data_IF_306621782044
#
_entry.id   IF_306621782044
#
_cell.length_a   1.000
_cell.length_b   1.000
_cell.length_c   1.000
_cell.angle_alpha   90.00
_cell.angle_beta   90.00
_cell.angle_gamma   90.00
#
_symmetry.space_group_name_H-M   'P 1'
#
loop_
_entity.id
_entity.type
_entity.pdbx_description
1 polymer ?
#
# COMPACT_ATOMS: atom_id res chain seq x y z
N UNK A 1 -17.81 -12.00 14.14
CA UNK A 1 -17.20 -11.03 15.01
C UNK A 1 -17.68 -10.05 15.59
N UNK A 2 -17.83 -10.15 17.15
CA UNK A 2 -18.57 -9.37 17.70
C UNK A 2 -18.22 -7.75 17.74
N UNK A 3 -18.93 -6.73 16.68
CA UNK A 3 -18.40 -5.20 16.89
C UNK A 3 -18.79 -4.90 17.80
N UNK A 4 -17.92 -4.57 18.74
CA UNK A 4 -18.27 -3.67 20.03
C UNK A 4 -18.73 -2.26 19.49
N UNK A 5 -20.07 -1.38 20.47
CA UNK A 5 -20.11 0.04 19.93
C UNK A 5 -20.12 0.46 21.15
N UNK A 6 -19.30 1.97 20.76
CA UNK A 6 -19.16 2.91 21.77
C UNK A 6 -20.43 3.51 22.75
N UNK A 7 -20.34 4.16 24.01
CA UNK A 7 -21.36 3.93 25.03
C UNK A 7 -21.91 5.47 24.25
N UNK A 8 -22.53 5.94 24.82
CA UNK A 8 -23.31 7.27 24.28
C UNK A 8 -22.24 8.55 25.34
N UNK A 9 -22.10 7.68 26.58
CA UNK A 9 -21.54 8.94 27.06
C UNK A 9 -19.99 8.64 26.41
N UNK A 10 -19.25 7.57 26.06
CA UNK A 10 -18.06 7.70 25.53
C UNK A 10 -17.68 8.42 23.48
N UNK A 11 -19.24 8.13 23.52
CA UNK A 11 -19.18 9.06 22.19
C UNK A 11 -19.06 10.46 22.66
N UNK A 12 -19.78 11.39 23.44
CA UNK A 12 -20.03 12.86 23.96
C UNK A 12 -18.91 13.08 24.46
N UNK A 13 -17.85 12.10 24.83
CA UNK A 13 -16.55 12.60 25.58
C UNK A 13 -15.77 12.80 24.58
N UNK A 14 -15.48 11.58 23.40
CA UNK A 14 -14.73 11.69 22.09
C UNK A 14 -15.00 12.91 21.45
N UNK A 15 -16.37 13.13 21.26
CA UNK A 15 -16.57 14.63 20.34
C UNK A 15 -16.36 15.73 21.36
N UNK A 16 -16.50 15.62 22.33
CA UNK A 16 -15.76 17.15 23.05
C UNK A 16 -14.39 16.88 23.29
N UNK A 17 -13.73 16.40 23.34
CA UNK A 17 -12.55 16.14 22.98
C UNK A 17 -12.13 16.63 21.84
N UNK A 18 -12.16 16.09 20.28
CA UNK A 18 -12.10 16.63 19.13
C UNK A 18 -12.47 17.90 18.95
N UNK A 19 -13.90 18.60 19.21
CA UNK A 19 -14.16 19.47 19.03
C UNK A 19 -13.32 20.97 20.03
N UNK A 20 -12.79 20.33 21.09
CA UNK A 20 -11.94 21.44 21.88
C UNK A 20 -10.25 21.23 20.71
N UNK A 21 -9.97 20.42 20.44
CA UNK A 21 -8.72 20.15 19.70
C UNK A 21 -8.62 21.16 18.65
N UNK A 22 -9.60 20.64 17.63
CA UNK A 22 -10.07 21.37 16.55
C UNK A 22 -10.33 23.23 17.02
N UNK A 23 -11.03 23.48 17.84
CA UNK A 23 -11.05 24.72 18.22
C UNK A 23 -9.85 25.69 18.78
N UNK A 24 -8.94 25.00 19.59
CA UNK A 24 -7.41 25.12 19.80
C UNK A 24 -6.58 25.22 19.12
N UNK A 25 -6.50 24.54 17.83
CA UNK A 25 -6.25 24.94 16.66
C UNK A 25 -6.21 25.95 15.76
N UNK A 26 -7.80 26.13 15.58
CA UNK A 26 -8.40 26.94 14.92
C UNK A 26 -7.95 28.72 15.47
N UNK A 27 -7.97 28.68 16.99
CA UNK A 27 -7.43 30.05 17.52
C UNK A 27 -5.91 30.21 17.09
N UNK A 28 -5.10 29.24 17.21
CA UNK A 28 -3.79 29.20 16.84
C UNK A 28 -3.26 29.54 15.63
N UNK A 29 -4.22 28.93 14.49
CA UNK A 29 -4.13 29.23 12.94
C UNK A 29 -4.37 30.62 12.95
N UNK A 30 -5.15 31.23 13.61
CA UNK A 30 -5.68 32.55 13.66
C UNK A 30 -4.45 33.52 13.93
N UNK A 31 -3.87 33.21 15.15
CA UNK A 31 -2.78 33.79 16.05
C UNK A 31 -1.83 33.44 15.22
N UNK A 32 -1.09 32.52 14.08
CA UNK A 32 -0.09 32.42 13.12
C UNK A 32 -0.43 33.79 12.12
N UNK A 33 -1.74 33.56 11.34
CA UNK A 33 -1.78 34.62 10.49
C UNK A 33 -2.16 36.10 11.16
N UNK A 34 -2.48 36.43 12.13
CA UNK A 34 -2.07 37.77 12.32
C UNK A 34 -0.71 38.02 12.81
N UNK A 35 0.45 37.02 13.59
CA UNK A 35 1.72 37.53 13.60
C UNK A 35 2.21 37.81 12.41
N UNK A 36 2.05 36.98 11.34
CA UNK A 36 3.04 36.51 9.96
C UNK A 36 2.03 37.91 9.27
N UNK A 37 0.67 38.40 9.53
CA UNK A 37 0.48 39.42 8.70
C UNK A 37 0.99 41.06 9.24
N UNK A 38 1.13 40.78 10.23
CA UNK A 38 1.62 42.17 11.21
C UNK A 38 3.31 42.09 10.64
N UNK A 39 3.93 40.99 10.26
CA UNK A 39 5.57 41.06 10.60
C UNK A 39 5.99 41.31 8.66
N UNK A 40 5.14 40.61 7.86
CA UNK A 40 5.33 40.59 6.47
C UNK A 40 4.62 42.08 5.85
N UNK A 41 3.76 42.89 6.46
CA UNK A 41 2.87 43.77 6.18
C UNK A 41 1.85 43.17 5.31
N UNK A 42 1.94 41.98 4.09
CA UNK A 42 1.26 41.55 3.31
C UNK A 42 0.44 40.08 3.48
N UNK A 43 -0.97 40.09 3.59
CA UNK A 43 -2.02 39.52 3.83
C UNK A 43 -1.67 38.07 3.17
N UNK A 44 -1.15 38.36 1.87
CA UNK A 44 -1.18 37.27 1.03
C UNK A 44 0.01 36.46 1.61
N UNK A 45 1.22 37.16 1.79
CA UNK A 45 2.35 36.01 2.02
C UNK A 45 2.19 35.62 3.44
N UNK A 46 1.02 35.98 4.67
CA UNK A 46 0.82 35.32 5.55
C UNK A 46 0.34 34.32 5.21
N UNK A 47 -0.59 34.51 4.65
CA UNK A 47 -2.10 33.82 4.48
C UNK A 47 -0.80 32.07 3.53
N UNK A 48 -0.08 32.48 2.61
CA UNK A 48 0.94 31.18 2.59
C UNK A 48 1.73 30.79 3.82
N UNK A 49 2.33 31.71 4.18
CA UNK A 49 2.93 30.98 5.32
C UNK A 49 1.76 30.00 6.07
N UNK A 50 0.84 30.19 6.58
CA UNK A 50 -0.19 29.71 7.46
C UNK A 50 -0.54 28.38 6.12
N UNK A 51 -0.76 28.55 5.12
CA UNK A 51 -1.15 27.63 4.59
C UNK A 51 0.01 26.28 4.11
N UNK A 52 0.96 26.85 3.94
CA UNK A 52 2.12 26.17 4.00
C UNK A 52 2.51 25.38 5.40
N UNK A 53 2.79 25.73 6.50
CA UNK A 53 2.55 25.36 7.35
C UNK A 53 1.84 24.27 8.16
N UNK A 54 0.70 25.38 8.49
CA UNK A 54 -0.72 24.56 9.66
C UNK A 54 -1.71 23.95 8.67
N UNK A 55 -2.06 24.48 7.09
CA UNK A 55 -2.44 23.60 6.37
C UNK A 55 -2.16 22.14 6.06
N UNK A 56 -0.72 22.32 5.79
CA UNK A 56 -0.49 21.09 5.01
C UNK A 56 -0.32 20.02 6.12
N UNK A 57 -0.13 20.86 7.62
CA UNK A 57 -0.26 19.62 8.88
C UNK A 57 -1.70 19.24 8.91
N UNK A 58 -2.74 20.01 8.56
CA UNK A 58 -4.14 19.54 8.55
C UNK A 58 -4.67 18.57 7.64
N UNK A 59 -3.71 18.87 6.45
CA UNK A 59 -4.14 17.85 5.22
C UNK A 59 -3.58 16.66 5.74
N UNK A 60 -2.14 16.38 6.69
CA UNK A 60 -1.81 14.82 6.44
C UNK A 60 -2.67 14.49 8.05
N UNK A 61 -3.32 15.24 8.54
CA UNK A 61 -3.99 14.97 9.92
C UNK A 61 -5.30 14.14 9.75
N UNK A 62 -5.93 15.02 8.67
CA UNK A 62 -6.93 14.18 7.55
C UNK A 62 -6.92 13.06 7.20
N UNK A 63 -5.53 13.28 6.40
CA UNK A 63 -5.30 11.82 5.96
C UNK A 63 -5.15 10.77 6.73
N UNK A 64 -4.47 11.29 7.82
CA UNK A 64 -4.40 10.21 9.02
C UNK A 64 -5.29 9.60 9.36
N UNK A 65 -6.04 10.35 9.88
CA UNK A 65 -7.64 10.18 10.35
C UNK A 65 -8.80 9.63 9.42
N UNK A 66 -8.71 9.68 7.95
CA UNK A 66 -9.32 8.82 7.07
C UNK A 66 -9.09 7.75 7.19
N UNK A 67 -7.72 7.21 6.80
CA UNK A 67 -7.24 5.73 6.83
C UNK A 67 -7.27 5.12 8.29
N UNK A 68 -7.08 5.83 8.98
CA UNK A 68 -7.26 4.99 10.41
C UNK A 68 -9.12 4.91 10.68
N UNK A 69 -9.44 5.86 10.25
CA UNK A 69 -11.07 4.93 10.39
C UNK A 69 -11.86 4.20 9.42
N UNK A 70 -11.02 3.46 8.13
CA UNK A 70 -10.94 3.25 6.88
C UNK A 70 -10.10 1.54 7.08
N UNK A 71 -9.93 1.71 8.87
CA UNK A 71 -9.15 0.37 9.45
C UNK A 71 -7.88 0.22 8.56
N UNK A 72 -7.21 0.94 7.91
CA UNK A 72 -5.76 0.92 7.32
C UNK A 72 -5.16 1.41 7.79
N UNK A 73 -3.62 0.74 7.60
CA UNK A 73 -2.27 1.13 8.17
C UNK A 73 -2.02 2.22 7.77
N UNK A 74 -1.11 3.80 8.73
CA UNK A 74 -0.54 5.14 8.55
C UNK A 74 0.50 4.91 7.79
N UNK A 75 0.60 6.00 6.63
CA UNK A 75 1.70 5.47 5.58
C UNK A 75 2.72 6.31 6.50
N UNK A 76 3.92 5.72 6.10
CA UNK A 76 5.33 6.47 6.63
C UNK A 76 5.74 7.98 6.50
N UNK A 77 5.32 8.40 5.18
CA UNK A 77 5.32 9.56 4.62
C UNK A 77 4.14 10.70 5.20
N UNK A 78 3.28 9.93 5.56
CA UNK A 78 2.58 11.19 6.34
C UNK A 78 2.43 11.36 7.10
N UNK A 79 3.36 10.33 8.37
CA UNK A 79 3.74 10.87 9.64
C UNK A 79 4.60 11.46 9.42
N UNK A 80 5.37 11.47 8.96
CA UNK A 80 6.77 12.12 8.55
C UNK A 80 6.29 13.89 7.93
N UNK A 81 5.45 13.66 7.47
CA UNK A 81 4.86 15.13 7.00
C UNK A 81 4.17 15.52 8.15
N UNK A 82 3.66 15.07 9.48
CA UNK A 82 3.02 15.65 10.49
C UNK A 82 3.99 16.01 11.52
N UNK A 83 5.00 16.02 11.44
CA UNK A 83 6.79 16.09 12.08
C UNK A 83 6.88 17.08 11.60
N UNK A 84 7.34 16.81 10.39
CA UNK A 84 8.48 17.89 9.52
C UNK A 84 7.41 19.30 9.29
N UNK A 85 6.41 19.33 8.79
CA UNK A 85 5.63 20.71 8.73
C UNK A 85 5.73 21.91 9.71
N UNK A 86 5.22 21.07 11.20
CA UNK A 86 5.13 21.87 11.94
C UNK A 86 6.59 22.50 12.65
N UNK A 87 7.97 21.62 12.55
CA UNK A 87 9.49 21.78 12.64
C UNK A 87 9.61 23.23 11.79
N UNK A 88 9.42 22.75 10.01
CA UNK A 88 9.55 23.92 9.43
C UNK A 88 8.90 25.35 9.89
N UNK A 89 7.70 25.73 10.13
CA UNK A 89 6.84 26.22 10.84
C UNK A 89 7.67 26.68 11.69
N UNK A 90 8.10 26.21 12.85
CA UNK A 90 8.74 26.86 13.98
C UNK A 90 10.12 27.57 13.76
N UNK A 91 10.68 26.82 12.50
CA UNK A 91 12.05 27.29 12.06
C UNK A 91 11.96 28.20 11.64
N UNK A 92 10.89 28.67 11.08
CA UNK A 92 10.27 29.94 9.97
C UNK A 92 9.94 30.88 11.53
N UNK A 93 8.92 30.97 12.06
CA UNK A 93 8.90 31.10 13.64
C UNK A 93 9.61 32.31 14.36
N UNK A 94 10.92 31.05 14.23
CA UNK A 94 12.36 31.77 15.08
C UNK A 94 12.41 32.61 14.30
N UNK A 95 12.75 32.35 12.83
CA UNK A 95 13.76 33.17 12.10
C UNK A 95 13.08 34.63 11.90
N UNK A 96 12.10 34.94 12.19
CA UNK A 96 10.87 35.97 11.78
C UNK A 96 10.94 36.80 13.44
N UNK A 97 11.04 36.25 14.49
CA UNK A 97 11.31 36.85 15.67
C UNK A 97 12.28 37.99 15.69
N UNK A 98 11.32 39.37 16.30
CA UNK A 98 12.18 39.99 17.04
C UNK A 98 13.59 39.85 18.16
N UNK A 99 12.77 39.25 18.95
CA UNK A 99 13.72 38.32 20.32
C UNK A 99 13.53 37.28 21.00
N UNK A 100 14.15 36.64 21.80
CA UNK A 100 14.29 35.65 22.41
C UNK A 100 13.10 35.12 22.85
N UNK A 101 12.00 35.83 23.53
CA UNK A 101 10.98 35.47 24.13
C UNK A 101 9.63 34.95 23.04
N UNK A 102 9.55 36.14 22.07
CA UNK A 102 8.82 36.20 20.71
C UNK A 102 9.17 34.41 19.83
N UNK A 103 10.96 34.16 19.42
CA UNK A 103 11.14 32.93 19.31
C UNK A 103 10.45 31.88 19.86
N UNK A 104 10.73 32.40 20.93
CA UNK A 104 9.99 30.80 21.74
C UNK A 104 8.30 30.38 21.76
N UNK A 105 7.96 31.59 21.84
CA UNK A 105 6.29 31.62 21.63
C UNK A 105 6.38 31.18 20.17
N UNK A 106 6.89 31.76 18.89
CA UNK A 106 6.73 31.26 17.60
C UNK A 106 7.47 29.43 17.45
N UNK A 107 8.18 29.17 17.82
CA UNK A 107 8.55 27.90 17.96
C UNK A 107 7.68 26.59 18.66
N UNK A 108 7.14 27.39 20.02
CA UNK A 108 6.82 25.81 20.68
C UNK A 108 4.97 25.80 19.66
N UNK A 109 4.37 27.38 19.38
CA UNK A 109 3.04 26.98 19.18
C UNK A 109 2.48 25.66 17.91
N UNK A 110 3.41 25.62 16.73
CA UNK A 110 3.32 24.97 15.77
C UNK A 110 3.60 23.38 16.02
N UNK A 111 4.00 23.33 17.12
CA UNK A 111 4.95 21.68 18.01
C UNK A 111 3.44 21.49 18.99
N UNK A 112 3.32 22.64 19.52
CA UNK A 112 1.99 22.03 20.17
C UNK A 112 0.71 21.36 19.35
N UNK A 113 0.73 22.23 18.30
CA UNK A 113 -0.36 21.47 17.33
C UNK A 113 -0.24 20.18 16.84
N UNK A 114 0.93 19.87 16.27
CA UNK A 114 1.07 18.36 16.46
C UNK A 114 1.44 17.31 17.44
N UNK A 115 1.39 17.39 18.10
CA UNK A 115 1.10 17.06 19.72
C UNK A 115 -0.93 17.06 19.77
N UNK A 116 -1.52 18.06 19.13
CA UNK A 116 -2.94 17.83 19.50
C UNK A 116 -2.77 16.79 18.33
N UNK A 117 -3.16 16.84 17.07
CA UNK A 117 -3.11 16.20 15.90
C UNK A 117 -2.76 14.57 16.18
N UNK A 118 -1.32 14.48 16.73
CA UNK A 118 -1.16 13.23 16.95
C UNK A 118 -1.96 12.22 18.40
N UNK A 119 -2.53 13.44 19.59
CA UNK A 119 -3.40 12.50 20.36
C UNK A 119 -5.10 12.67 19.86
N UNK A 120 -5.10 13.67 18.59
CA UNK A 120 -6.83 13.14 17.82
C UNK A 120 -6.35 12.17 17.14
N UNK A 121 -5.13 11.65 16.75
CA UNK A 121 -4.89 10.44 15.60
C UNK A 121 -4.71 9.17 17.11
N UNK A 122 -4.38 9.40 17.80
CA UNK A 122 -4.17 8.25 18.96
C UNK A 122 -6.33 7.55 19.28
N UNK A 123 -6.88 8.73 19.66
CA UNK A 123 -7.92 8.72 19.86
C UNK A 123 -9.43 8.15 18.49
N UNK A 124 -8.72 8.07 17.59
CA UNK A 124 -9.73 8.11 16.12
C UNK A 124 -8.85 6.45 16.00
N UNK A 125 -7.28 6.10 16.60
CA UNK A 125 -7.17 4.67 16.57
C UNK A 125 -7.73 3.71 17.66
N UNK A 126 -7.68 4.53 18.90
CA UNK A 126 -8.20 3.49 19.71
C UNK A 126 -9.88 3.25 20.05
N UNK A 127 -10.35 4.15 19.18
CA UNK A 127 -12.01 3.82 19.07
C UNK A 127 -12.10 2.51 17.78
N UNK A 128 -11.37 3.08 16.57
CA UNK A 128 -11.36 1.51 15.47
C UNK A 128 -11.01 0.63 16.38
N UNK A 129 -9.93 0.27 17.02
CA UNK A 129 -9.53 -0.23 17.38
C UNK A 129 -10.53 -1.25 18.56
N UNK A 130 -11.07 -0.60 19.09
CA UNK A 130 -11.90 -1.02 20.26
C UNK A 130 -13.69 -1.72 19.59
N UNK A 131 -13.89 -0.57 18.55
CA UNK A 131 -15.21 -1.34 17.45
C UNK A 131 -15.03 -2.32 16.64
N UNK A 132 -13.62 -2.58 15.96
CA UNK A 132 -13.68 -3.24 15.16
C UNK A 132 -12.33 -4.73 15.74
N UNK A 133 -11.83 -4.50 16.78
CA UNK A 133 -11.47 -5.33 17.57
C UNK A 133 -9.58 -5.76 17.17
N UNK A 134 -9.67 -4.73 15.68
CA UNK A 134 -8.39 -5.46 15.06
C UNK A 134 -7.50 -4.18 14.58
N UNK A 135 -6.26 -3.97 15.19
CA UNK A 135 -5.06 -3.01 15.05
C UNK A 135 -4.42 -2.56 13.73
N UNK A 136 -4.84 -2.31 12.55
CA UNK A 136 -4.45 -2.13 11.44
C UNK A 136 -2.98 -2.34 11.38
N UNK A 137 -1.98 -1.16 12.46
CA UNK A 137 -1.13 -0.61 12.36
C UNK A 137 -0.29 -2.12 13.07
N UNK A 138 -0.57 -2.68 14.08
CA UNK A 138 -0.02 -3.86 14.55
C UNK A 138 -0.28 -5.28 14.00
N UNK A 139 -1.13 -5.54 12.82
CA UNK A 139 -1.83 -6.24 11.49
C UNK A 139 0.05 -6.09 10.77
N UNK A 140 0.17 -4.48 10.37
CA UNK A 140 1.28 -4.21 9.45
C UNK A 140 2.80 -4.50 9.87
N UNK A 141 2.78 -4.49 11.25
CA UNK A 141 3.88 -4.79 11.75
C UNK A 141 4.52 -6.57 12.33
N UNK A 142 3.12 -7.12 12.47
CA UNK A 142 3.19 -8.39 12.55
C UNK A 142 3.59 -9.28 11.34
N UNK A 143 2.94 -8.87 10.11
CA UNK A 143 2.72 -9.52 8.43
C UNK A 143 4.11 -9.01 8.45
N UNK A 144 5.13 -7.52 8.63
CA UNK A 144 6.18 -7.67 8.10
C UNK A 144 7.56 -8.90 9.18
N UNK A 145 7.20 -8.59 10.46
CA UNK A 145 7.86 -9.87 11.52
C UNK A 145 7.80 -11.00 10.83
N UNK A 146 6.62 -11.67 10.27
CA UNK A 146 6.32 -12.87 10.04
C UNK A 146 7.34 -13.00 8.64
N UNK A 147 6.96 -12.18 7.82
CA UNK A 147 7.88 -12.11 6.68
C UNK A 147 9.30 -12.42 6.35
N UNK A 148 9.50 -11.30 7.48
CA UNK A 148 11.03 -11.46 7.67
C UNK A 148 11.59 -12.83 8.84
N UNK A 149 10.36 -13.28 9.42
CA UNK A 149 10.97 -14.72 10.12
C UNK A 149 10.62 -15.93 8.79
N UNK A 150 10.26 -16.15 8.19
CA UNK A 150 9.90 -16.97 7.12
C UNK A 150 11.08 -17.01 6.06
N UNK A 151 11.81 -15.97 6.21
CA UNK A 151 12.86 -15.59 5.25
C UNK A 151 13.81 -15.82 6.13
N UNK A 152 14.13 -15.68 7.03
CA UNK A 152 15.45 -16.02 8.46
C UNK A 152 15.17 -17.97 8.43
N UNK A 153 13.88 -18.14 8.42
CA UNK A 153 14.08 -19.76 8.58
C UNK A 153 14.47 -20.57 7.02
N UNK A 154 14.06 -19.85 5.83
CA UNK A 154 14.31 -20.09 4.72
C UNK A 154 16.36 -20.36 4.55
N UNK A 155 16.96 -18.94 5.28
CA UNK A 155 18.04 -18.72 5.33
C UNK A 155 18.70 -19.52 6.19
N UNK A 156 18.07 -20.24 7.30
CA UNK A 156 18.68 -21.26 8.04
C UNK A 156 18.74 -22.65 7.87
N UNK A 157 17.42 -23.02 6.66
CA UNK A 157 17.77 -24.07 6.68
C UNK A 157 18.73 -24.39 4.97
N UNK A 158 18.58 -23.43 4.43
CA UNK A 158 19.46 -23.66 3.12
C UNK A 158 20.46 -22.80 2.64
N UNK A 159 20.94 -21.91 3.16
CA UNK A 159 22.14 -21.30 3.33
C UNK A 159 23.50 -21.85 3.54
N UNK A 160 24.31 -21.93 2.34
CA UNK A 160 25.64 -22.94 2.17
C UNK A 160 26.90 -22.82 3.53
N UNK A 161 26.90 -21.14 3.88
CA UNK A 161 27.56 -21.02 4.78
C UNK A 161 27.28 -21.22 5.89
N UNK A 162 27.40 -21.70 7.20
CA UNK A 162 27.05 -22.27 8.67
C UNK A 162 27.06 -21.35 9.30
N UNK A 163 28.17 -20.05 9.42
CA UNK A 163 27.72 -19.01 10.34
C UNK A 163 26.14 -18.16 9.87
N UNK A 164 26.14 -17.86 8.46
CA UNK A 164 24.33 -17.41 8.40
C UNK A 164 23.65 -18.32 8.44
N UNK A 165 24.00 -19.49 8.40
CA UNK A 165 22.93 -20.25 8.68
C UNK A 165 22.54 -20.02 10.32
N UNK A 166 23.66 -19.93 11.26
CA UNK A 166 23.61 -19.95 12.58
C UNK A 166 22.77 -18.29 13.06
N UNK A 167 23.32 -17.25 12.59
CA UNK A 167 23.10 -16.10 12.82
C UNK A 167 21.51 -15.90 12.17
N UNK A 168 20.94 -17.09 11.21
CA UNK A 168 19.67 -16.54 10.63
C UNK A 168 18.66 -17.37 11.80
N UNK A 169 20.06 -18.25 12.34
CA UNK A 169 18.49 -18.80 13.19
C UNK A 169 18.58 -18.40 14.92
N UNK A 170 19.68 -17.49 15.26
CA UNK A 170 19.11 -16.66 16.23
C UNK A 170 18.45 -15.31 15.67
N UNK A 171 18.70 -14.63 14.53
CA UNK A 171 17.50 -14.00 14.05
C UNK A 171 15.96 -14.32 14.21
N UNK A 172 16.01 -16.05 14.26
CA UNK A 172 14.50 -16.29 13.87
C UNK A 172 14.17 -16.01 15.16
N UNK A 173 15.00 -16.78 16.25
CA UNK A 173 14.44 -16.68 17.50
C UNK A 173 14.00 -15.22 18.04
N UNK A 174 14.92 -14.41 17.50
CA UNK A 174 14.77 -12.59 18.16
C UNK A 174 13.47 -12.66 17.72
N UNK A 175 12.94 -12.87 16.33
CA UNK A 175 11.82 -12.36 15.62
C UNK A 175 10.59 -13.31 16.38
N UNK A 176 10.86 -14.86 16.77
CA UNK A 176 9.61 -15.06 17.66
C UNK A 176 8.79 -14.66 18.55
N UNK A 177 10.13 -13.73 19.30
CA UNK A 177 9.53 -13.37 20.75
C UNK A 177 8.77 -12.27 19.94
N UNK A 178 8.73 -11.78 19.17
CA UNK A 178 8.10 -10.25 18.47
C UNK A 178 6.59 -10.51 17.63
N UNK A 179 6.46 -11.83 17.35
CA UNK A 179 5.10 -12.01 16.61
C UNK A 179 4.31 -12.07 17.61
N UNK A 180 2.98 -11.04 17.12
CA UNK A 180 1.83 -10.95 17.80
C UNK A 180 2.47 -10.45 18.79
N UNK A 181 2.72 -9.50 18.68
CA UNK A 181 3.13 -8.06 20.08
C UNK A 181 2.20 -7.07 19.58
N UNK A 182 1.26 -6.77 20.33
CA UNK A 182 0.24 -5.96 20.40
C UNK A 182 -0.90 -6.21 19.98
N UNK A 183 -1.32 -7.36 19.20
CA UNK A 183 -2.35 -7.66 18.76
C UNK A 183 -3.32 -8.76 19.82
N UNK A 184 -4.99 -7.69 20.03
CA UNK A 184 -5.13 -8.08 20.92
C UNK A 184 -6.54 -9.69 20.32
N UNK A 185 -6.37 -9.32 19.63
CA UNK A 185 -7.12 -10.38 18.34
C UNK A 185 -6.67 -11.84 18.72
N UNK A 186 -5.10 -11.87 18.08
CA UNK A 186 -4.25 -13.49 18.41
C UNK A 186 -4.44 -13.46 19.80
N UNK A 187 -4.40 -12.89 20.68
CA UNK A 187 -4.08 -13.36 22.67
C UNK A 187 -5.47 -14.13 22.88
N UNK A 188 -6.44 -13.28 22.61
CA UNK A 188 -7.86 -13.98 22.46
C UNK A 188 -7.95 -15.31 21.87
N UNK A 189 -7.50 -15.58 20.49
CA UNK A 189 -7.69 -16.81 19.87
C UNK A 189 -6.34 -17.96 20.59
N UNK A 190 -5.54 -17.26 20.88
CA UNK A 190 -4.16 -18.33 21.61
C UNK A 190 -5.19 -19.10 22.95
N UNK A 191 -5.85 -18.11 23.20
CA UNK A 191 -6.14 -18.81 24.69
C UNK A 191 -7.39 -19.95 24.25
N UNK A 192 -8.20 -19.57 23.32
CA UNK A 192 -9.72 -20.79 22.68
C UNK A 192 -9.02 -21.77 22.25
N UNK A 193 -7.74 -21.42 21.17
CA UNK A 193 -7.06 -22.53 20.49
C UNK A 193 -6.29 -23.47 21.43
N UNK A 194 -6.21 -22.86 23.04
CA UNK A 194 -4.83 -23.58 24.07
C UNK A 194 -5.87 -24.13 24.86
N UNK A 195 -7.72 -23.54 24.93
CA UNK A 195 -8.60 -24.59 25.48
C UNK A 195 -9.16 -25.62 25.32
N UNK A 196 -9.03 -25.18 23.70
CA UNK A 196 -9.83 -26.65 23.22
C UNK A 196 -9.06 -27.73 23.18
N UNK A 197 -7.74 -27.58 22.89
CA UNK A 197 -6.28 -28.40 22.83
C UNK A 197 -6.58 -29.05 24.68
N UNK A 198 -6.79 -28.39 25.29
CA UNK A 198 -6.88 -28.67 26.83
C UNK A 198 -7.77 -29.39 26.73
N UNK A 199 -8.98 -29.27 26.51
CA UNK A 199 -10.53 -30.05 26.82
C UNK A 199 -9.91 -31.25 25.74
N UNK A 200 -9.21 -31.23 24.55
CA UNK A 200 -9.08 -32.47 23.61
C UNK A 200 -7.84 -33.71 23.82
N UNK A 201 -7.07 -32.94 24.64
CA UNK A 201 -6.30 -33.51 25.55
C UNK A 201 -6.79 -34.20 27.04
N UNK A 202 -7.96 -33.42 27.74
CA UNK A 202 -8.32 -34.21 28.54
C UNK A 202 -9.46 -35.40 28.40
N UNK A 203 -9.80 -35.23 27.59
CA UNK A 203 -10.79 -36.03 26.92
C UNK A 203 -10.12 -37.53 26.09
N UNK A 204 -9.05 -37.29 25.98
CA UNK A 204 -8.02 -38.80 25.38
C UNK A 204 -7.49 -39.30 27.00
N UNK A 205 -6.85 -38.22 27.89
CA UNK A 205 -6.93 -38.78 29.21
C UNK A 205 -7.78 -39.55 29.95
N UNK A 206 -9.12 -39.16 29.76
CA UNK A 206 -10.32 -39.76 30.40
C UNK A 206 -10.49 -41.14 29.93
N UNK A 207 -10.24 -41.01 28.34
CA UNK A 207 -10.87 -42.20 27.92
C UNK A 207 -9.72 -43.68 28.17
N UNK A 208 -8.48 -43.11 28.35
CA UNK A 208 -7.70 -44.01 29.05
C UNK A 208 -7.98 -44.54 29.91
N UNK A 209 -8.31 -43.66 31.41
CA UNK A 209 -8.44 -44.05 32.39
C UNK A 209 -9.81 -44.76 32.57
N UNK A 210 -10.71 -44.58 32.09
CA UNK A 210 -11.97 -45.43 31.80
C UNK A 210 -11.79 -46.21 30.98
N UNK A 211 -10.42 -46.77 30.60
CA UNK A 211 -10.54 -48.17 29.89
C UNK A 211 -9.92 -49.06 30.81
N UNK A 212 -10.79 -50.20 31.26
CA UNK A 212 -9.51 -51.58 31.78
C UNK A 212 -8.49 -51.90 31.30
N UNK A 213 -7.54 -52.37 32.01
CA UNK A 213 -6.20 -52.74 31.70
C UNK A 213 -6.08 -54.37 30.72
N UNK A 214 -5.83 -54.29 29.91
CA UNK A 214 -5.55 -54.97 28.33
C UNK A 214 -5.86 -56.41 28.24
N UNK A 215 -6.78 -56.52 27.75
CA UNK A 215 -6.82 -57.52 26.46
C UNK A 215 -5.62 -57.23 25.61
N UNK A 216 -4.09 -57.43 25.67
CA UNK A 216 -3.11 -57.41 24.77
C UNK A 216 -3.78 -57.98 23.77
N UNK A 217 -3.70 -57.40 22.66
CA UNK A 217 -3.75 -58.24 21.42
C UNK A 217 -4.95 -56.96 20.22
N UNK A 218 -4.68 -56.32 20.01
CA UNK A 218 -5.06 -55.41 18.84
C UNK A 218 -4.20 -54.07 18.74
N UNK A 219 -3.72 -54.14 17.77
CA UNK A 219 -2.99 -52.70 17.25
C UNK A 219 -4.36 -51.23 17.64
N UNK A 220 -3.35 -50.29 17.99
CA UNK A 220 -4.37 -48.87 18.45
C UNK A 220 -5.39 -48.94 17.54
N UNK A 221 -6.71 -48.05 17.13
CA UNK A 221 -7.13 -47.18 16.57
C UNK A 221 -6.96 -45.83 16.76
N UNK A 222 -7.00 -44.69 15.67
CA UNK A 222 -6.83 -43.20 16.09
C UNK A 222 -8.29 -42.98 16.62
N UNK A 223 -7.75 -42.02 17.24
CA UNK A 223 -8.68 -41.18 18.41
C UNK A 223 -9.73 -40.11 17.46
N UNK A 224 -10.64 -40.54 17.10
CA UNK A 224 -11.98 -39.85 16.50
C UNK A 224 -12.94 -40.24 16.07
N UNK A 225 -14.29 -40.76 16.37
CA UNK A 225 -15.33 -41.54 15.31
C UNK A 225 -16.31 -40.43 16.34
N UNK A 226 -16.69 -39.15 16.21
CA UNK A 226 -18.32 -38.89 15.76
C UNK A 226 -18.71 -39.99 14.93
N UNK A 227 -19.93 -40.65 15.15
CA UNK A 227 -20.86 -41.35 14.15
C UNK A 227 -21.57 -40.29 13.23
N UNK A 228 -21.27 -40.79 11.96
CA UNK A 228 -21.32 -39.41 11.00
C UNK A 228 -22.62 -39.17 11.22
N UNK A 229 -23.61 -37.86 11.45
CA UNK A 229 -24.68 -37.66 10.99
C UNK A 229 -25.29 -38.06 9.62
N UNK A 230 -24.74 -37.96 8.58
CA UNK A 230 -25.01 -38.21 7.44
C UNK A 230 -24.20 -38.70 6.78
N UNK A 231 -24.79 -39.35 5.22
CA UNK A 231 -24.14 -40.23 4.55
C UNK A 231 -22.68 -39.94 4.11
N UNK A 232 -22.99 -38.32 3.43
CA UNK A 232 -22.47 -37.25 3.14
C UNK A 232 -20.94 -36.98 4.01
N UNK A 233 -21.06 -37.16 5.65
CA UNK A 233 -19.91 -37.16 6.48
C UNK A 233 -19.26 -38.34 6.64
N UNK A 234 -20.41 -39.32 6.65
CA UNK A 234 -18.82 -40.59 6.40
C UNK A 234 -18.53 -40.66 4.95
N UNK A 235 -18.66 -40.71 3.39
CA UNK A 235 -18.07 -40.28 2.22
C UNK A 235 -16.96 -39.22 2.55
N UNK A 236 -17.23 -37.97 2.97
CA UNK A 236 -16.34 -36.64 3.27
C UNK A 236 -14.97 -37.52 4.32
N UNK A 237 -15.42 -38.26 5.47
CA UNK A 237 -14.09 -38.86 6.01
C UNK A 237 -13.65 -39.87 5.45
N UNK A 238 -14.14 -40.76 4.78
CA UNK A 238 -13.59 -41.86 3.89
C UNK A 238 -12.44 -41.37 3.06
N UNK A 239 -13.25 -40.30 2.08
CA UNK A 239 -12.44 -39.59 1.11
C UNK A 239 -11.04 -39.46 1.64
N UNK A 240 -11.48 -38.48 2.53
CA UNK A 240 -10.24 -37.77 3.49
C UNK A 240 -8.86 -38.63 4.22
N UNK A 241 -9.71 -39.84 4.26
CA UNK A 241 -8.35 -40.35 4.89
C UNK A 241 -7.67 -41.50 3.28
N UNK A 242 -8.40 -41.43 2.15
CA UNK A 242 -7.91 -42.10 1.43
C UNK A 242 -6.56 -41.57 0.44
N UNK A 243 -5.88 -42.11 -0.05
CA UNK A 243 -4.77 -41.36 -1.21
C UNK A 243 -5.67 -40.98 -1.97
N UNK A 244 -4.85 -38.91 -2.48
CA UNK A 244 -5.64 -38.49 -3.51
C UNK A 244 -5.30 -39.27 -4.37
N UNK A 245 -4.25 -40.38 -5.20
CA UNK A 245 -4.70 -41.03 -6.42
C UNK A 245 -5.54 -42.02 -6.39
N UNK A 246 -5.98 -42.47 -5.17
CA UNK A 246 -6.72 -43.70 -5.51
C UNK A 246 -8.51 -42.66 -5.45
N UNK A 247 -8.57 -41.83 -4.53
CA UNK A 247 -9.89 -40.88 -4.71
C UNK A 247 -10.24 -40.30 -6.02
N UNK A 248 -9.09 -40.04 -6.75
CA UNK A 248 -8.93 -39.41 -7.72
C UNK A 248 -9.63 -40.93 -9.35
N UNK A 249 -8.86 -41.87 -8.91
CA UNK A 249 -9.60 -42.92 -9.98
C UNK A 249 -10.66 -43.54 -9.42
N UNK A 250 -11.43 -43.33 -8.23
CA UNK A 250 -12.87 -44.14 -7.58
C UNK A 250 -13.97 -42.99 -8.45
N UNK A 251 -13.46 -41.59 -8.32
CA UNK A 251 -14.19 -40.76 -8.60
C UNK A 251 -14.75 -40.99 -10.22
N UNK A 252 -13.25 -41.32 -10.50
CA UNK A 252 -13.03 -41.43 -12.12
C UNK A 252 -14.31 -42.51 -12.80
N UNK A 253 -13.75 -43.87 -12.13
CA UNK A 253 -14.38 -44.54 -12.53
C UNK A 253 -16.09 -44.23 -11.87
N UNK A 254 -16.70 -43.64 -10.35
CA UNK A 254 -18.07 -43.28 -10.97
C UNK A 254 -18.73 -42.43 -11.98
N UNK A 255 -18.02 -41.43 -12.53
CA UNK A 255 -18.35 -40.22 -13.49
C UNK A 255 -17.21 -40.96 -14.66
N UNK A 256 -17.04 -41.75 -15.42
CA UNK A 256 -16.19 -41.97 -16.73
C UNK A 256 -16.31 -40.22 -17.74
N UNK A 257 -17.55 -39.88 -17.66
CA UNK A 257 -17.77 -38.96 -18.93
C UNK A 257 -17.00 -37.30 -18.31
N UNK A 258 -16.53 -37.33 -17.18
CA UNK A 258 -16.07 -35.52 -15.90
C UNK A 258 -15.36 -35.58 -16.87
N UNK A 259 -15.37 -34.32 -16.78
CA UNK A 259 -13.61 -33.48 -17.34
C UNK A 259 -12.61 -33.48 -16.25
N UNK A 260 -11.93 -33.33 -16.20
CA UNK A 260 -10.63 -33.38 -15.01
C UNK A 260 -11.10 -32.03 -14.16
N UNK A 261 -11.63 -30.72 -14.35
CA UNK A 261 -12.07 -29.64 -13.35
C UNK A 261 -13.38 -30.08 -12.86
N UNK A 262 -13.87 -30.72 -13.49
CA UNK A 262 -15.49 -30.87 -12.61
C UNK A 262 -15.14 -32.42 -11.58
N UNK A 263 -13.96 -33.23 -11.95
CA UNK A 263 -13.95 -34.20 -10.90
C UNK A 263 -12.90 -34.13 -9.89
N UNK A 264 -12.34 -32.54 -10.10
CA UNK A 264 -11.56 -31.88 -8.77
C UNK A 264 -12.12 -30.97 -8.26
N UNK A 265 -13.16 -30.60 -8.78
CA UNK A 265 -14.68 -29.91 -8.06
C UNK A 265 -15.74 -30.98 -7.21
N UNK A 266 -15.70 -31.91 -7.50
CA UNK A 266 -16.72 -33.41 -6.71
C UNK A 266 -15.34 -33.55 -5.45
N UNK A 267 -14.55 -33.58 -5.76
CA UNK A 267 -13.30 -34.20 -4.57
C UNK A 267 -13.29 -33.34 -3.40
N UNK A 268 -13.27 -31.82 -4.22
CA UNK A 268 -12.95 -30.50 -2.92
C UNK A 268 -14.53 -30.39 -2.13
N UNK A 269 -15.59 -30.75 -2.64
CA UNK A 269 -16.66 -30.77 -1.80
C UNK A 269 -16.87 -32.25 -1.38
N UNK A 270 -15.46 -33.59 -1.07
CA UNK A 270 -15.82 -34.17 -0.13
C UNK A 270 -14.30 -34.26 0.72
N UNK A 271 -13.64 -32.61 0.54
CA UNK A 271 -12.25 -32.62 1.60
C UNK A 271 -10.92 -32.80 0.69
N UNK A 272 -11.08 -33.70 -0.49
CA UNK A 272 -9.88 -33.91 -0.66
C UNK A 272 -9.38 -32.81 -2.30
N UNK A 273 -8.56 -31.66 -1.84
CA UNK A 273 -7.85 -30.91 -2.49
C UNK A 273 -7.15 -31.36 -3.63
N UNK A 274 -7.42 -30.84 -5.01
CA UNK A 274 -7.04 -31.77 -5.64
C UNK A 274 -6.92 -30.49 -7.06
N UNK A 275 -5.88 -30.24 -8.06
CA UNK A 275 -5.86 -29.36 -8.82
C UNK A 275 -6.25 -29.93 -10.39
N UNK A 276 -7.21 -29.19 -10.79
CA UNK A 276 -7.51 -30.09 -12.25
C UNK A 276 -6.10 -30.75 -13.39
N UNK A 277 -4.98 -29.96 -12.79
CA UNK A 277 -3.86 -30.74 -13.79
C UNK A 277 -3.13 -32.01 -13.08
N UNK A 278 -3.35 -31.81 -11.92
CA UNK A 278 -3.00 -33.45 -11.23
C UNK A 278 -3.98 -34.04 -11.67
N UNK A 279 -5.78 -34.07 -11.50
CA UNK A 279 -6.29 -35.14 -11.86
C UNK A 279 -6.01 -35.43 -13.41
N UNK A 280 -5.82 -34.47 -14.39
CA UNK A 280 -5.48 -35.03 -15.54
C UNK A 280 -4.21 -35.50 -15.69
N UNK A 281 -2.96 -35.25 -14.88
CA UNK A 281 -1.92 -36.27 -14.84
C UNK A 281 -2.35 -37.73 -14.34
N UNK A 282 -2.86 -37.91 -13.42
CA UNK A 282 -3.41 -39.00 -12.90
C UNK A 282 -4.43 -40.09 -13.78
N UNK A 283 -5.12 -39.50 -14.30
CA UNK A 283 -5.92 -40.19 -15.52
C UNK A 283 -5.07 -40.45 -16.74
N UNK A 284 -3.96 -39.42 -17.30
CA UNK A 284 -3.29 -39.80 -17.93
C UNK A 284 -3.90 -39.15 -19.28
N UNK A 285 -4.53 -38.03 -18.97
CA UNK A 285 -5.46 -37.42 -20.38
C UNK A 285 -4.44 -36.37 -20.54
N UNK A 286 -4.28 -36.35 -22.12
CA UNK A 286 -3.58 -34.90 -22.61
C UNK A 286 -4.61 -34.12 -22.67
N UNK A 287 -3.82 -32.91 -22.45
CA UNK A 287 -5.05 -31.31 -22.84
C UNK A 287 -5.27 -31.90 -24.52
N UNK A 288 -6.19 -31.40 -24.65
CA UNK A 288 -6.60 -30.97 -25.70
C UNK A 288 -5.71 -29.87 -26.81
N UNK A 289 -5.57 -31.01 -27.59
CA UNK A 289 -4.31 -29.48 -28.50
C UNK A 289 -5.59 -28.95 -29.71
N UNK A 290 -5.48 -27.46 -29.13
CA UNK A 290 -6.29 -26.22 -30.10
C UNK A 290 -5.39 -25.77 -31.19
N UNK A 291 -5.34 -25.58 -32.33
CA UNK A 291 -4.84 -25.08 -33.12
C UNK A 291 -5.71 -23.46 -32.81
N UNK A 292 -4.93 -22.48 -32.17
CA UNK A 292 -4.97 -21.10 -31.71
C UNK A 292 -5.11 -20.77 -33.78
N UNK A 293 -6.09 -20.59 -34.11
CA UNK A 293 -5.91 -19.51 -35.62
C UNK A 293 -6.36 -18.18 -34.95
N UNK A 294 -5.16 -17.82 -35.40
CA UNK A 294 -5.05 -16.34 -35.02
C UNK A 294 -5.11 -15.73 -36.27
N UNK A 295 -6.14 -14.89 -36.32
CA UNK A 295 -6.11 -14.71 -38.11
C UNK A 295 -4.53 -13.12 -37.91
N UNK A 296 -4.56 -13.03 -39.10
CA UNK A 296 -3.04 -12.28 -39.28
C UNK A 296 -3.07 -10.76 -38.54
N UNK A 297 -2.47 -10.82 -37.17
CA UNK A 297 -2.53 -9.75 -36.46
C UNK A 297 -1.66 -8.78 -37.43
N UNK A 298 -3.04 -7.38 -37.80
CA UNK A 298 -2.44 -6.39 -38.78
C UNK A 298 -0.97 -6.07 -37.62
N UNK A 299 0.04 -6.02 -38.26
CA UNK A 299 1.87 -5.72 -37.57
C UNK A 299 1.07 -4.71 -36.37
N UNK A 300 1.69 -4.91 -35.34
CA UNK A 300 1.06 -3.71 -34.82
C UNK A 300 2.11 -2.57 -34.76
N UNK A 301 1.43 -1.55 -34.84
CA UNK A 301 2.30 -0.15 -35.16
C UNK A 301 3.52 -0.32 -34.29
N UNK A 302 4.77 -0.82 -34.90
CA UNK A 302 6.21 -0.43 -34.39
C UNK A 302 6.08 0.74 -33.82
N UNK A 303 6.28 1.27 -32.69
CA UNK A 303 6.44 2.88 -32.15
C UNK A 303 8.20 3.04 -32.79
N UNK A 304 8.32 3.44 -34.01
CA UNK A 304 9.44 4.18 -34.08
C UNK A 304 9.96 4.63 -32.94
N UNK A 305 11.53 4.62 -32.31
CA UNK A 305 11.78 5.28 -31.46
C UNK A 305 12.00 6.90 -32.06
N UNK A 306 10.73 7.66 -31.99
CA UNK A 306 10.56 9.19 -32.36
C UNK A 306 11.72 9.47 -31.77
N UNK A 307 12.37 10.38 -32.49
CA UNK A 307 14.42 10.79 -32.11
C UNK A 307 13.80 11.98 -31.04
N UNK A 308 14.77 12.53 -29.99
CA UNK A 308 14.40 12.86 -28.81
C UNK A 308 14.63 14.19 -29.15
N UNK A 309 13.41 14.64 -28.95
CA UNK A 309 12.91 16.20 -29.83
C UNK A 309 13.34 16.74 -28.32
N UNK A 310 13.97 17.98 -28.54
CA UNK A 310 14.67 19.05 -27.64
C UNK A 310 13.41 19.76 -26.46
N UNK A 311 13.52 20.67 -25.90
CA UNK A 311 12.34 21.36 -25.03
C UNK A 311 12.07 22.22 -26.22
N UNK A 312 12.98 22.46 -26.81
CA UNK A 312 12.84 23.93 -28.27
C UNK A 312 12.05 23.75 -28.97
N UNK A 313 12.19 22.24 -29.73
CA UNK A 313 11.45 21.47 -30.91
C UNK A 313 10.28 21.11 -30.76
N UNK A 314 9.93 20.59 -29.05
CA UNK A 314 8.52 20.77 -28.51
C UNK A 314 7.95 21.41 -28.76
N UNK A 315 8.00 23.06 -28.47
CA UNK A 315 7.49 24.04 -28.59
C UNK A 315 7.35 24.26 -29.78
N UNK A 316 8.08 24.60 -30.84
CA UNK A 316 7.89 24.63 -32.34
C UNK A 316 7.26 23.47 -33.13
N UNK A 317 7.47 22.55 -32.36
CA UNK A 317 6.25 21.34 -33.05
C UNK A 317 4.67 21.69 -33.06
N UNK A 318 4.11 22.23 -31.30
CA UNK A 318 3.70 22.81 -30.77
C UNK A 318 3.00 23.63 -31.27
N UNK A 319 3.84 24.90 -31.39
CA UNK A 319 3.41 26.15 -31.92
C UNK A 319 2.87 25.79 -33.75
N UNK A 320 3.72 25.16 -34.54
CA UNK A 320 3.32 24.73 -35.94
C UNK A 320 1.75 23.86 -35.88
N UNK A 321 1.34 23.01 -34.74
CA UNK A 321 0.28 22.29 -34.58
C UNK A 321 -1.04 22.93 -34.73
N UNK A 322 -0.60 24.30 -33.31
CA UNK A 322 -1.82 24.98 -33.40
C UNK A 322 -1.91 26.38 -33.96
N UNK A 323 -1.11 26.81 -35.34
CA UNK A 323 -0.80 28.27 -35.67
C UNK A 323 -0.52 29.07 -35.86
N UNK A 324 -0.51 30.10 -36.62
CA UNK A 324 0.64 31.04 -36.15
C UNK A 324 0.68 32.27 -34.95
N UNK A 325 -1.06 32.03 -34.93
CA UNK A 325 -1.79 33.46 -33.84
C UNK A 325 -1.70 32.63 -32.61
N UNK A 326 -1.10 31.28 -32.19
CA UNK A 326 -1.29 30.38 -30.93
C UNK A 326 -0.47 31.32 -29.85
N UNK A 327 -1.47 31.41 -28.70
CA UNK A 327 -0.92 31.76 -27.09
C UNK A 327 0.54 31.15 -26.77
N UNK A 328 1.35 32.12 -26.03
CA UNK A 328 1.86 30.89 -25.08
C UNK A 328 1.14 30.14 -24.13
N UNK A 329 0.30 30.51 -23.06
CA UNK A 329 -0.72 29.52 -22.72
C UNK A 329 -1.59 28.27 -23.18
N UNK A 330 -2.12 28.52 -24.73
CA UNK A 330 -2.43 27.27 -25.49
C UNK A 330 -1.25 26.63 -25.56
N UNK A 331 -0.29 27.16 -25.94
CA UNK A 331 1.08 25.99 -26.51
C UNK A 331 1.18 25.63 -25.09
N UNK A 332 0.99 26.12 -24.16
CA UNK A 332 1.59 25.61 -22.73
C UNK A 332 0.78 23.86 -22.30
N UNK A 333 -0.66 24.27 -22.63
CA UNK A 333 -2.06 23.37 -22.14
C UNK A 333 -1.73 22.31 -23.21
N UNK A 334 -1.65 22.37 -24.43
CA UNK A 334 -1.11 21.50 -25.93
C UNK A 334 0.22 20.19 -25.03
N UNK A 335 1.19 21.24 -24.74
CA UNK A 335 2.33 20.64 -24.11
C UNK A 335 2.21 19.54 -23.06
N UNK A 336 1.42 19.85 -22.00
CA UNK A 336 1.05 19.67 -21.21
C UNK A 336 -0.41 17.94 -21.05
N UNK A 337 -1.32 18.78 -22.09
CA UNK A 337 -1.97 17.18 -22.63
C UNK A 337 -0.98 16.38 -23.93
N UNK A 338 -0.31 16.73 -24.99
CA UNK A 338 0.15 15.65 -25.72
C UNK A 338 1.75 15.12 -25.45
N UNK A 339 2.07 16.24 -24.46
CA UNK A 339 3.55 15.13 -23.93
C UNK A 339 3.69 15.19 -22.95
N UNK A 340 3.05 15.68 -21.50
CA UNK A 340 2.71 15.50 -20.63
C UNK A 340 4.12 16.52 -19.44
N UNK A 341 4.41 17.95 -20.60
CA UNK A 341 5.46 18.74 -20.67
C UNK A 341 4.85 20.31 -19.94
N UNK A 342 5.51 20.54 -18.61
CA UNK A 342 4.83 21.82 -17.47
C UNK A 342 6.01 22.50 -17.79
N UNK A 343 5.68 23.56 -19.03
CA UNK A 343 6.24 24.95 -19.12
C UNK A 343 5.62 26.01 -18.68
N UNK A 344 6.29 27.04 -18.14
CA UNK A 344 6.03 28.44 -17.41
C UNK A 344 5.85 29.27 -19.64
N UNK A 345 5.29 29.99 -19.25
CA UNK A 345 4.92 31.21 -20.59
C UNK A 345 6.07 31.59 -20.78
N UNK A 346 6.55 32.37 -20.03
CA UNK A 346 7.89 33.37 -20.17
C UNK A 346 9.34 32.21 -20.72
N UNK A 347 9.35 30.91 -20.74
CA UNK A 347 10.01 29.92 -21.42
C UNK A 347 9.28 29.61 -22.58
N UNK A 348 7.84 29.70 -23.16
CA UNK A 348 7.97 29.51 -24.39
C UNK A 348 7.84 30.92 -25.33
N UNK A 349 7.48 31.80 -25.28
CA UNK A 349 7.82 33.41 -25.30
C UNK A 349 9.09 33.41 -25.86
N UNK A 350 10.63 32.73 -25.05
CA UNK A 350 11.12 33.18 -24.91
C UNK A 350 12.19 32.07 -26.40
N UNK A 351 11.36 30.33 -26.39
CA UNK A 351 11.30 29.51 -27.52
C UNK A 351 11.11 30.08 -28.78
N UNK A 352 9.82 30.80 -28.66
CA UNK A 352 9.44 31.57 -29.98
C UNK A 352 10.19 32.46 -30.57
N UNK A 353 10.74 33.39 -29.38
CA UNK A 353 11.43 34.31 -30.21
C UNK A 353 12.72 34.02 -30.29
N UNK A 354 13.04 32.97 -30.08
CA UNK A 354 14.46 32.32 -30.31
C UNK A 354 14.35 31.68 -31.77
N UNK A 355 13.19 31.18 -31.89
CA UNK A 355 12.81 30.28 -33.96
C UNK A 355 12.35 31.74 -34.81
N UNK A 356 11.84 32.49 -34.37
CA UNK A 356 11.77 33.54 -35.46
C UNK A 356 13.06 34.15 -35.70
N UNK A 357 13.85 34.52 -34.55
CA UNK A 357 15.77 35.02 -35.25
C UNK A 357 16.44 33.81 -35.96
N UNK A 358 15.83 32.80 -35.78
CA UNK A 358 16.74 31.85 -36.58
C UNK A 358 15.91 32.19 -38.11
N UNK A 359 14.69 31.83 -38.28
CA UNK A 359 13.91 32.40 -39.30
C UNK A 359 14.67 33.48 -40.15
N UNK A 360 14.73 34.51 -39.50
CA UNK A 360 15.29 35.83 -40.65
C UNK A 360 16.53 36.12 -40.45
N UNK A 361 17.46 35.11 -39.98
CA UNK A 361 18.64 34.90 -40.30
C UNK A 361 19.16 34.55 -41.83
N UNK A 362 18.07 33.62 -42.36
CA UNK A 362 18.11 32.81 -43.10
C UNK A 362 17.62 33.07 -44.53
N UNK A 363 16.88 34.31 -44.38
CA UNK A 363 16.67 35.30 -45.57
C UNK A 363 16.99 36.92 -45.54
N UNK A 364 18.06 37.02 -44.55
CA UNK A 364 19.01 38.66 -44.69
C UNK A 364 20.44 37.96 -45.18
N UNK A 365 20.73 37.10 -46.08
CA UNK A 365 22.29 36.83 -46.60
C UNK A 365 22.11 38.36 -47.72
N UNK A 366 22.10 39.15 -47.31
CA UNK A 366 22.68 40.33 -48.48
C UNK A 366 23.51 39.90 -49.22
N UNK A 367 23.70 39.53 -50.74
CA UNK A 367 24.99 38.81 -51.28
C UNK A 367 26.03 40.05 -51.16
N UNK A 368 27.41 39.43 -50.74
CA UNK A 368 28.43 39.89 -50.15
C UNK A 368 28.96 40.55 -51.98
N UNK A 369 28.81 41.92 -52.01
CA UNK A 369 29.43 42.53 -53.11
C UNK A 369 30.73 41.92 -53.67
N UNK A 370 30.89 41.14 -54.86
CA UNK A 370 31.94 40.30 -56.03
C UNK A 370 32.89 41.70 -56.70
N UNK A 371 32.46 42.83 -56.66
CA UNK A 371 33.06 43.72 -57.19
C UNK A 371 34.51 44.47 -56.67
N UNK A 372 35.39 43.79 -57.13
CA UNK A 372 36.67 44.57 -56.66
C UNK A 372 37.50 43.11 -56.64
N UNK A 373 37.42 43.11 -58.84
CA UNK A 373 38.85 42.06 -59.58
C UNK A 373 38.69 43.41 -60.54
N UNK A 374 39.66 44.21 -60.86
CA UNK A 374 39.75 44.54 -62.09
C UNK A 374 41.25 45.81 -61.89
N UNK A 375 42.69 45.48 -61.57
CA UNK A 375 43.62 46.62 -62.08
C UNK A 375 44.74 45.60 -61.23
N UNK A 376 45.37 44.92 -62.54
CA UNK A 376 46.89 45.17 -62.41
C UNK A 376 47.09 46.09 -64.04
N UNK A 377 48.04 46.82 -64.01
CA UNK A 377 48.82 47.72 -64.75
C UNK A 377 49.50 48.59 -64.73
#
# INVERSE_FOLDING_TARGET
MNTRSLTKTQTIVFSALAGAMAFVGGIGAWGTYTNAASAFHRQATAAGVVAAGEGLTLIFALILLGRTMLGQPSPAPVRAGLWTAPVAASCVGVAIASDGREAVVYAVTPLAMSGAAEGLGFIARSIVVYTTGRDAEADRRNAATVQQLAYQQALAAGHPDKDRQEAATRKAWQLIGRVGAGDPGLAEGLVEVSRDRLKAGAGRALGRMLSLPDTEGAASPPAGGQRPRSATEALRREFAEMDPVDAIRLAADARPDAPPAELAHVLGAYGVSVDPVAVALVLGQQPAEYTVDRPDAAVAPQVTELPALSVQDAVEEAATALGPDATAREIADHLKQSRRLVLPENHIRAALSRAAKKTDSTHSATPRNTDMEGGYA
#
